data_IF_914224558156
#
_entry.id   IF_914224558156
#
_cell.length_a   1.000
_cell.length_b   1.000
_cell.length_c   1.000
_cell.angle_alpha   90.00
_cell.angle_beta   90.00
_cell.angle_gamma   90.00
#
_symmetry.space_group_name_H-M   'P 1'
#
loop_
_entity.id
_entity.type
_entity.pdbx_description
1 polymer ?
#
# COMPACT_ATOMS: atom_id res chain seq x y z
N UNK A 1 22.85 6.09 6.21
CA UNK A 1 22.64 7.54 6.16
C UNK A 1 24.38 8.01 6.37
N UNK A 2 25.16 8.10 5.48
CA UNK A 2 26.39 8.09 5.58
C UNK A 2 26.98 9.79 5.54
N UNK A 3 27.81 9.90 6.27
CA UNK A 3 28.25 11.60 6.02
C UNK A 3 27.24 12.76 7.21
N UNK A 4 26.56 12.44 7.80
CA UNK A 4 25.35 12.83 8.56
C UNK A 4 26.13 13.28 10.10
N UNK A 5 26.41 14.56 10.30
CA UNK A 5 27.03 14.49 10.98
C UNK A 5 26.22 14.50 12.66
N UNK A 6 24.46 14.62 12.41
CA UNK A 6 23.43 14.43 13.78
C UNK A 6 23.36 12.83 13.99
N UNK A 7 23.49 13.19 15.22
CA UNK A 7 23.39 11.68 15.72
C UNK A 7 21.92 10.26 15.46
N UNK A 8 21.88 9.31 15.07
CA UNK A 8 20.89 8.99 14.37
C UNK A 8 19.58 8.82 15.38
N UNK A 9 19.97 9.06 16.40
CA UNK A 9 18.34 9.14 17.36
C UNK A 9 17.86 10.35 17.22
N UNK A 10 18.58 11.36 16.78
CA UNK A 10 17.67 12.28 16.12
C UNK A 10 17.37 12.42 15.28
N UNK A 11 17.94 11.87 14.57
CA UNK A 11 17.03 11.79 12.86
C UNK A 11 15.92 11.03 13.23
N UNK A 12 16.29 9.76 13.84
CA UNK A 12 15.07 8.98 14.29
C UNK A 12 13.85 9.53 14.65
N UNK A 13 13.99 10.22 16.07
CA UNK A 13 13.07 10.98 16.66
C UNK A 13 11.88 12.01 15.70
N UNK A 14 12.87 13.29 15.11
CA UNK A 14 12.10 13.65 13.47
C UNK A 14 11.85 12.92 12.78
N UNK A 15 11.67 11.68 12.36
CA UNK A 15 11.58 11.01 11.24
C UNK A 15 9.70 9.88 11.69
N UNK A 16 9.93 9.68 13.01
CA UNK A 16 8.63 9.22 13.74
C UNK A 16 7.88 10.59 14.29
N UNK A 17 8.46 11.60 14.93
CA UNK A 17 7.54 12.51 14.86
C UNK A 17 6.82 13.09 13.51
N UNK A 18 7.20 12.76 12.29
CA UNK A 18 6.75 13.03 10.84
C UNK A 18 5.58 11.44 10.69
N UNK A 19 6.26 10.88 10.98
CA UNK A 19 4.49 9.65 10.65
C UNK A 19 3.74 9.42 11.82
N UNK A 20 3.87 10.23 12.67
CA UNK A 20 2.89 10.14 14.02
C UNK A 20 2.03 11.40 13.57
N UNK A 21 1.92 12.20 12.63
CA UNK A 21 1.30 13.72 12.27
C UNK A 21 1.43 14.93 12.42
N UNK A 22 3.30 14.96 13.06
CA UNK A 22 3.67 16.26 13.23
C UNK A 22 3.64 16.94 11.88
N UNK A 23 3.98 18.20 11.61
CA UNK A 23 3.65 18.95 10.26
C UNK A 23 5.00 19.05 10.25
N UNK A 24 5.51 19.20 9.20
CA UNK A 24 6.92 19.53 8.57
C UNK A 24 7.64 20.62 9.64
N UNK A 25 6.97 22.02 9.48
CA UNK A 25 7.57 23.18 10.30
C UNK A 25 7.46 22.89 11.50
N UNK A 26 6.35 22.49 12.07
CA UNK A 26 6.20 22.07 13.63
C UNK A 26 7.66 21.04 14.13
N UNK A 27 7.83 20.25 13.20
CA UNK A 27 9.13 19.34 13.11
C UNK A 27 10.49 20.16 13.52
N UNK A 28 10.32 21.08 12.13
CA UNK A 28 11.55 21.82 12.41
C UNK A 28 11.48 22.69 13.92
N UNK A 29 10.53 23.47 13.87
CA UNK A 29 10.95 24.62 15.14
C UNK A 29 10.51 23.17 16.73
N UNK A 30 10.13 22.01 16.68
CA UNK A 30 10.50 20.99 18.25
C UNK A 30 11.63 20.84 17.83
N UNK A 31 12.24 20.41 17.48
CA UNK A 31 13.79 19.93 17.08
C UNK A 31 14.72 20.92 16.60
N UNK A 32 14.74 21.67 17.07
CA UNK A 32 15.58 23.19 16.11
C UNK A 32 16.40 22.53 15.14
N UNK A 33 15.76 22.14 14.18
CA UNK A 33 16.46 21.66 13.36
C UNK A 33 15.71 22.60 11.75
N UNK A 34 16.65 22.48 10.61
CA UNK A 34 16.42 23.90 9.49
C UNK A 34 15.74 22.73 8.55
N UNK A 35 14.69 23.14 8.25
CA UNK A 35 13.89 22.22 6.96
C UNK A 35 14.46 21.65 6.04
N UNK A 36 15.32 22.17 5.33
CA UNK A 36 15.91 21.34 4.31
C UNK A 36 16.96 20.21 5.10
N UNK A 37 17.56 20.13 6.26
CA UNK A 37 18.29 19.05 6.68
C UNK A 37 17.18 17.89 6.88
N UNK A 38 15.65 18.51 7.21
CA UNK A 38 14.42 17.15 8.06
C UNK A 38 14.29 16.55 6.48
N UNK A 39 13.85 17.97 5.06
CA UNK A 39 13.86 16.69 4.16
C UNK A 39 15.09 16.44 3.29
N UNK A 40 16.03 16.51 3.56
CA UNK A 40 17.48 15.42 3.16
C UNK A 40 17.33 14.13 4.16
N UNK A 41 16.80 14.19 5.02
CA UNK A 41 16.39 12.98 5.95
C UNK A 41 15.57 12.33 5.72
N UNK A 42 14.33 13.08 5.16
CA UNK A 42 13.09 11.98 4.83
C UNK A 42 13.36 11.38 3.15
N UNK A 43 14.16 12.24 2.83
CA UNK A 43 14.84 11.45 0.89
C UNK A 43 15.57 10.66 1.23
N UNK A 44 16.64 10.56 1.96
CA UNK A 44 17.34 9.75 2.41
C UNK A 44 16.66 8.43 2.70
N UNK A 45 15.46 8.46 3.63
CA UNK A 45 14.61 7.14 4.52
C UNK A 45 14.32 7.15 3.26
N UNK A 46 13.42 7.73 2.33
CA UNK A 46 12.45 7.09 1.70
C UNK A 46 13.03 6.55 0.64
N UNK A 47 14.32 6.63 -0.26
CA UNK A 47 15.38 6.02 -0.96
C UNK A 47 15.58 4.76 -0.25
N UNK A 48 15.26 4.19 1.32
CA UNK A 48 15.38 3.28 1.59
C UNK A 48 13.97 1.92 0.78
N UNK A 49 12.83 2.66 1.02
CA UNK A 49 11.90 2.10 0.44
C UNK A 49 12.38 0.78 -0.45
N UNK A 50 13.17 1.75 -2.08
CA UNK A 50 13.16 0.70 -2.96
C UNK A 50 14.14 -0.64 -2.79
N UNK A 51 15.38 -1.05 -1.89
CA UNK A 51 16.12 -1.63 -1.34
C UNK A 51 15.45 -2.45 -0.62
N UNK A 52 14.63 -1.91 0.77
CA UNK A 52 13.75 -2.66 1.35
C UNK A 52 12.26 -3.75 0.21
N UNK A 53 12.49 -2.81 -0.35
CA UNK A 53 10.68 -3.74 -0.81
C UNK A 53 11.80 -5.14 -2.07
N UNK A 54 13.11 -4.31 -2.73
CA UNK A 54 13.81 -5.91 -3.34
C UNK A 54 14.28 -6.66 -2.30
N UNK A 55 14.61 -6.39 -1.12
CA UNK A 55 15.07 -6.90 -0.24
C UNK A 55 13.31 -8.11 0.15
N UNK A 56 12.65 -7.80 0.31
CA UNK A 56 11.28 -8.20 0.74
C UNK A 56 11.03 -9.49 -0.14
N UNK A 57 11.47 -8.85 -1.34
CA UNK A 57 10.45 -9.77 -2.59
C UNK A 57 11.33 -11.04 -3.05
N UNK A 58 12.53 -10.75 -2.33
CA UNK A 58 13.97 -11.70 -3.19
C UNK A 58 14.03 -12.74 -1.98
N UNK A 59 13.61 -12.40 -0.92
CA UNK A 59 13.33 -13.40 0.62
C UNK A 59 12.28 -14.46 0.30
N UNK A 60 12.45 -15.49 1.19
CA UNK A 60 10.90 -16.15 0.92
C UNK A 60 10.07 -15.84 2.26
N UNK A 61 8.84 -15.85 1.74
CA UNK A 61 7.62 -15.44 2.85
C UNK A 61 6.44 -15.79 2.52
N UNK A 62 5.50 -15.89 3.27
CA UNK A 62 4.16 -16.34 3.23
C UNK A 62 3.07 -15.68 2.85
N UNK A 63 2.69 -15.43 1.82
CA UNK A 63 1.32 -14.40 1.54
C UNK A 63 0.44 -15.03 1.24
N UNK A 64 -0.45 -15.31 1.42
CA UNK A 64 -1.92 -15.61 1.18
C UNK A 64 -3.04 -14.81 0.43
N UNK A 65 -3.33 -13.54 0.99
CA UNK A 65 -4.07 -12.23 1.09
C UNK A 65 -3.53 -11.13 0.78
N UNK A 66 -3.57 -10.44 -0.39
CA UNK A 66 -3.47 -9.43 -0.08
C UNK A 66 -4.85 -8.60 -0.64
N UNK A 67 -5.27 -7.19 -0.10
CA UNK A 67 -5.60 -6.16 0.41
C UNK A 67 -5.62 -5.34 -1.01
N UNK A 68 -6.38 -5.27 -1.25
CA UNK A 68 -6.22 -3.86 -2.34
C UNK A 68 -7.18 -2.53 -2.15
N UNK A 69 -7.19 -1.20 -1.65
CA UNK A 69 -7.84 -0.21 -1.36
C UNK A 69 -7.35 1.43 -1.63
N UNK A 70 -8.10 2.16 -2.22
CA UNK A 70 -7.63 2.96 -2.53
C UNK A 70 -8.30 4.74 -1.45
N UNK A 71 -7.06 5.11 -1.23
CA UNK A 71 -7.80 6.59 -0.23
C UNK A 71 -8.15 8.20 -1.01
N UNK A 72 -8.76 8.85 -1.27
CA UNK A 72 -8.36 10.29 -1.76
C UNK A 72 -7.65 11.09 -0.57
N UNK A 73 -6.95 11.91 -1.13
CA UNK A 73 -6.96 13.46 -0.05
C UNK A 73 -6.90 14.12 -1.11
N UNK A 74 -7.13 15.59 -1.26
CA UNK A 74 -6.36 16.45 -1.80
C UNK A 74 -4.72 16.78 -2.22
N UNK A 75 -4.57 17.07 -3.14
CA UNK A 75 -3.42 17.42 -3.70
C UNK A 75 -3.31 18.41 -4.46
N UNK A 76 -2.05 19.45 -4.32
CA UNK A 76 -1.83 20.37 -4.82
C UNK A 76 -3.09 21.66 -4.90
N UNK A 77 -3.67 21.80 -4.99
CA UNK A 77 -5.25 22.44 -5.25
C UNK A 77 -6.24 21.56 -4.86
N UNK A 78 -7.35 22.50 -4.55
CA UNK A 78 -8.55 22.09 -3.78
C UNK A 78 -9.58 22.14 -5.50
N UNK A 79 -9.24 20.80 -6.12
CA UNK A 79 -9.77 20.11 -7.32
C UNK A 79 -11.00 19.39 -6.83
N UNK A 80 -11.95 18.49 -7.60
CA UNK A 80 -12.95 17.82 -7.55
C UNK A 80 -11.88 16.17 -7.28
N UNK A 81 -12.33 15.24 -6.90
CA UNK A 81 -11.34 13.89 -6.25
C UNK A 81 -11.00 13.34 -7.87
N UNK A 82 -11.83 13.25 -9.36
CA UNK A 82 -11.29 13.25 -10.20
C UNK A 82 -10.59 13.81 -10.66
N UNK A 83 -10.10 14.64 -10.83
CA UNK A 83 -8.93 15.72 -11.04
C UNK A 83 -7.88 15.88 -10.14
N UNK A 84 -7.93 15.22 -8.90
CA UNK A 84 -6.81 15.56 -7.56
C UNK A 84 -5.56 14.62 -7.90
N UNK A 85 -4.38 14.96 -7.95
CA UNK A 85 -3.10 14.28 -7.48
C UNK A 85 -2.80 12.92 -6.78
N UNK A 86 -4.18 13.52 -5.92
CA UNK A 86 -3.84 12.81 -4.11
C UNK A 86 -4.77 11.40 -4.45
N UNK A 87 -5.12 10.96 -4.97
CA UNK A 87 -5.08 9.43 -4.89
C UNK A 87 -4.20 8.75 -4.69
N UNK A 88 -4.20 8.00 -3.65
CA UNK A 88 -3.32 6.67 -2.72
C UNK A 88 -3.71 5.42 -2.73
N UNK A 89 -3.05 4.32 -3.54
CA UNK A 89 -3.22 2.80 -3.81
C UNK A 89 -2.15 1.98 -2.60
N UNK A 90 -3.20 1.78 -1.65
CA UNK A 90 -2.30 1.15 -0.83
C UNK A 90 -2.67 -0.65 -1.37
N UNK A 91 -1.47 -1.76 -1.00
CA UNK A 91 -1.57 -2.90 -1.12
C UNK A 91 -0.81 -3.32 0.26
N UNK A 92 -2.02 -4.33 0.52
CA UNK A 92 -1.47 -4.77 2.62
C UNK A 92 -1.55 -6.49 2.76
N UNK A 93 -0.96 -7.11 3.30
CA UNK A 93 -0.62 -8.63 3.42
C UNK A 93 -1.86 -8.45 4.60
N UNK A 94 -2.62 -9.36 4.83
CA UNK A 94 -4.09 -9.47 5.39
C UNK A 94 -3.61 -10.02 6.74
N UNK A 95 -2.35 -10.88 6.98
CA UNK A 95 -2.28 -12.03 7.92
C UNK A 95 -0.93 -10.64 8.69
N UNK A 96 0.65 -10.58 8.08
CA UNK A 96 1.09 -9.93 8.97
C UNK A 96 0.98 -8.05 9.07
N UNK A 97 0.04 -7.43 7.95
CA UNK A 97 -0.54 -6.59 7.85
C UNK A 97 0.97 -5.49 7.18
N UNK A 98 1.80 -6.09 6.42
CA UNK A 98 2.86 -5.67 5.32
C UNK A 98 2.48 -5.20 4.75
N UNK A 99 2.51 -3.87 3.80
CA UNK A 99 2.32 -2.94 2.86
C UNK A 99 3.41 -3.14 2.12
N UNK A 100 2.89 -3.70 0.90
CA UNK A 100 3.81 -3.88 0.11
C UNK A 100 3.52 -2.63 -1.08
N UNK A 101 2.49 -1.89 -1.16
CA UNK A 101 2.48 -0.68 -1.76
C UNK A 101 1.87 0.39 -1.57
N UNK A 102 2.39 1.70 -1.31
CA UNK A 102 1.66 2.70 -0.87
C UNK A 102 1.70 3.91 -2.06
N UNK A 103 1.45 3.66 -2.94
CA UNK A 103 1.48 4.78 -4.18
C UNK A 103 0.78 5.58 -4.72
N UNK A 104 0.90 7.57 -4.36
CA UNK A 104 -0.10 8.03 -5.02
C UNK A 104 0.17 8.90 -5.87
N UNK A 105 -1.08 9.76 -6.88
CA UNK A 105 -0.81 9.91 -7.71
C UNK A 105 -2.58 10.57 -8.31
N UNK A 106 -2.90 10.25 -9.85
CA UNK A 106 -4.03 10.80 -10.36
C UNK A 106 -4.70 9.83 -10.20
N UNK A 107 -5.87 9.36 -9.90
CA UNK A 107 -6.36 7.76 -10.22
C UNK A 107 -6.68 7.45 -11.83
N UNK A 108 -5.40 7.13 -12.48
CA UNK A 108 -5.62 6.89 -14.11
C UNK A 108 -5.46 5.48 -14.38
N UNK A 109 -4.99 4.61 -15.08
CA UNK A 109 -4.76 3.28 -15.46
C UNK A 109 -3.00 3.31 -14.87
N UNK A 110 -2.34 4.29 -15.26
CA UNK A 110 -0.85 4.64 -14.92
C UNK A 110 -0.42 3.43 -13.63
N UNK A 111 -1.37 4.64 -12.48
CA UNK A 111 -0.71 4.14 -10.91
C UNK A 111 -1.06 3.18 -10.74
N UNK A 112 -2.64 2.20 -11.56
CA UNK A 112 -2.62 0.86 -11.17
C UNK A 112 -1.83 0.16 -11.72
N UNK A 113 -0.99 0.28 -12.76
CA UNK A 113 -0.09 -0.74 -13.61
C UNK A 113 0.91 -0.25 -12.78
N UNK A 114 1.05 0.90 -12.12
CA UNK A 114 2.51 0.66 -11.18
C UNK A 114 2.58 -0.12 -10.20
N UNK A 115 0.99 -0.21 -9.47
CA UNK A 115 1.09 -1.39 -8.25
C UNK A 115 0.72 -2.38 -8.57
N UNK A 116 0.50 -2.63 -9.53
CA UNK A 116 0.03 -4.19 -10.17
C UNK A 116 1.33 -4.99 -10.98
N UNK A 117 2.30 -4.19 -11.35
CA UNK A 117 3.91 -4.79 -11.26
C UNK A 117 4.33 -5.26 -10.40
N UNK A 118 3.68 -4.53 -8.79
CA UNK A 118 4.44 -5.43 -7.74
C UNK A 118 4.15 -6.56 -6.73
N UNK A 119 2.57 -6.81 -7.30
CA UNK A 119 1.74 -7.82 -7.38
C UNK A 119 1.89 -9.03 -8.12
N UNK A 120 2.74 -8.51 -9.76
CA UNK A 120 3.16 -9.86 -9.90
C UNK A 120 4.30 -10.48 -9.69
N UNK A 121 5.55 -9.61 -9.37
CA UNK A 121 6.66 -10.13 -8.34
C UNK A 121 6.21 -10.76 -7.27
N UNK A 122 5.49 -10.82 -6.44
CA UNK A 122 4.51 -11.30 -5.14
C UNK A 122 4.19 -12.56 -5.97
N UNK A 123 3.69 -12.23 -6.91
CA UNK A 123 2.69 -13.52 -6.89
C UNK A 123 3.41 -14.63 -7.84
N UNK A 124 4.79 -14.25 -7.96
CA UNK A 124 5.61 -15.61 -8.56
C UNK A 124 6.72 -15.77 -7.34
N UNK A 125 6.08 -15.66 -6.14
CA UNK A 125 6.93 -16.33 -5.19
C UNK A 125 6.19 -16.82 -4.07
N UNK A 126 4.84 -16.49 -4.53
CA UNK A 126 3.73 -17.47 -3.95
C UNK A 126 2.97 -18.94 -4.83
N UNK A 127 2.02 -19.70 -4.07
CA UNK A 127 1.78 -20.79 -4.88
C UNK A 127 0.10 -20.58 -4.61
N UNK A 128 -0.31 -19.41 -3.89
CA UNK A 128 -1.23 -19.44 -3.60
C UNK A 128 -1.64 -17.79 -3.10
N UNK A 129 -1.87 -17.18 -4.01
CA UNK A 129 -2.64 -15.80 -3.81
C UNK A 129 -3.70 -15.26 -4.02
N UNK A 130 -4.43 -15.10 -2.96
CA UNK A 130 -5.62 -14.38 -3.26
C UNK A 130 -5.47 -12.75 -3.01
N UNK A 131 -6.47 -12.06 -4.36
CA UNK A 131 -6.33 -9.89 -4.20
C UNK A 131 -7.79 -10.43 -4.13
N UNK A 132 -7.79 -9.41 -2.85
CA UNK A 132 -9.48 -9.11 -2.34
C UNK A 132 -9.26 -7.27 -2.77
N UNK A 133 -10.36 -6.78 -3.10
CA UNK A 133 -10.60 -5.45 -3.16
C UNK A 133 -12.08 -5.17 -3.39
N UNK A 134 -12.07 -4.07 -3.19
CA UNK A 134 -13.36 -2.80 -3.19
C UNK A 134 -13.86 -1.90 -3.73
N UNK A 135 -14.54 -3.22 -5.10
CA UNK A 135 -14.77 -2.59 -6.08
C UNK A 135 -14.83 -1.64 -7.16
N UNK A 136 -13.26 -1.72 -6.95
CA UNK A 136 -12.50 -1.03 -8.04
C UNK A 136 -12.12 -2.00 -9.28
N UNK A 137 -12.27 -2.17 -10.26
CA UNK A 137 -12.01 -3.16 -11.24
C UNK A 137 -10.62 -2.98 -12.44
N UNK A 138 -10.32 -1.61 -11.71
CA UNK A 138 -8.72 -1.46 -12.65
C UNK A 138 -7.62 -2.30 -12.23
N UNK A 139 -8.00 -2.78 -10.67
CA UNK A 139 -7.25 -4.25 -9.97
C UNK A 139 -7.33 -5.54 -10.49
N UNK A 140 -8.40 -5.58 -11.42
CA UNK A 140 -8.63 -7.38 -12.00
C UNK A 140 -8.29 -7.35 -13.35
N UNK A 141 -8.46 -6.63 -13.90
CA UNK A 141 -8.39 -6.10 -15.46
C UNK A 141 -6.80 -6.08 -15.64
N UNK A 142 -5.91 -5.14 -14.90
CA UNK A 142 -4.84 -4.94 -15.38
C UNK A 142 -3.86 -6.05 -14.72
N UNK A 143 -4.22 -6.66 -13.46
CA UNK A 143 -3.55 -7.91 -12.68
C UNK A 143 -3.98 -9.41 -13.88
N UNK A 144 -5.09 -9.45 -14.62
CA UNK A 144 -5.08 -10.97 -15.29
C UNK A 144 -4.66 -10.15 -16.52
N UNK A 145 -4.24 -8.72 -17.32
CA UNK A 145 -3.76 -8.56 -18.56
C UNK A 145 -2.13 -9.20 -18.54
N UNK A 146 -1.54 -9.33 -17.31
CA UNK A 146 0.07 -9.92 -16.58
C UNK A 146 -0.04 -11.26 -16.23
N UNK A 147 -0.77 -11.75 -15.77
CA UNK A 147 -1.30 -12.73 -14.64
C UNK A 147 -2.00 -13.60 -15.45
N UNK A 148 -1.75 -13.74 -16.53
CA UNK A 148 -2.26 -15.06 -17.33
C UNK A 148 -2.09 -16.12 -18.31
N UNK A 149 -2.63 -17.00 -17.82
CA UNK A 149 -2.15 -18.08 -19.31
C UNK A 149 -2.95 -18.71 -20.29
N UNK A 150 -2.75 -19.23 -20.81
CA UNK A 150 -3.36 -19.88 -22.40
C UNK A 150 -3.66 -21.93 -21.84
N UNK A 151 -4.56 -21.87 -21.57
CA UNK A 151 -5.30 -22.85 -21.66
C UNK A 151 -6.41 -23.69 -23.16
N UNK A 152 -5.54 -24.26 -23.65
CA UNK A 152 -6.59 -25.56 -24.87
C UNK A 152 -7.31 -26.14 -23.48
N UNK A 153 -8.73 -26.03 -24.04
CA UNK A 153 -10.09 -26.83 -23.59
C UNK A 153 -9.90 -28.38 -24.51
N UNK A 154 -9.05 -28.63 -25.87
CA UNK A 154 -9.39 -29.76 -26.64
C UNK A 154 -9.76 -30.08 -27.57
N UNK A 155 -10.96 -28.57 -27.48
CA UNK A 155 -11.39 -27.84 -28.83
C UNK A 155 -10.90 -27.10 -29.72
N UNK A 156 -11.04 -27.27 -30.89
CA UNK A 156 -11.23 -26.44 -32.41
C UNK A 156 -10.98 -25.24 -31.64
N UNK A 157 -9.93 -23.91 -32.02
CA UNK A 157 -10.34 -22.71 -31.78
C UNK A 157 -9.03 -22.13 -30.60
N UNK A 158 -9.05 -20.75 -30.39
CA UNK A 158 -8.20 -19.57 -29.78
C UNK A 158 -8.62 -20.22 -28.27
N UNK A 159 -7.07 -20.57 -27.82
CA UNK A 159 -6.80 -20.99 -26.65
C UNK A 159 -7.63 -19.69 -25.11
N UNK A 160 -8.38 -20.29 -24.43
CA UNK A 160 -8.81 -18.97 -23.46
C UNK A 160 -7.63 -19.03 -22.42
N UNK A 161 -7.69 -17.68 -22.31
CA UNK A 161 -7.17 -16.91 -21.06
C UNK A 161 -7.57 -17.06 -19.84
N UNK A 162 -6.98 -17.58 -18.67
CA UNK A 162 -7.52 -17.74 -17.44
C UNK A 162 -6.14 -17.02 -16.52
N UNK A 163 -6.49 -16.57 -15.64
CA UNK A 163 -5.27 -16.07 -14.51
C UNK A 163 -4.68 -17.53 -14.22
N UNK A 164 -3.47 -17.52 -13.55
CA UNK A 164 -2.48 -18.41 -13.47
C UNK A 164 -3.00 -19.32 -12.33
N UNK A 165 -2.18 -20.58 -11.82
CA UNK A 165 -2.76 -21.21 -11.47
C UNK A 165 -1.93 -20.23 -9.99
N UNK A 166 -2.89 -20.75 -8.73
CA UNK A 166 -2.48 -19.80 -7.77
C UNK A 166 -3.07 -18.46 -7.49
N UNK A 167 -3.01 -17.65 -8.63
CA UNK A 167 -3.44 -16.70 -8.55
C UNK A 167 -5.11 -16.26 -8.61
N UNK A 168 -5.86 -15.70 -7.33
CA UNK A 168 -7.83 -15.82 -7.20
C UNK A 168 -7.58 -14.00 -6.68
N UNK A 169 -8.51 -13.38 -7.74
CA UNK A 169 -9.18 -12.30 -7.99
C UNK A 169 -10.60 -12.31 -7.12
N UNK A 170 -10.60 -11.45 -6.36
CA UNK A 170 -12.07 -11.01 -5.65
C UNK A 170 -12.61 -9.72 -5.58
N UNK A 171 -13.65 -8.83 -6.05
CA UNK A 171 -14.26 -8.18 -5.48
C UNK A 171 -15.33 -7.86 -4.82
N UNK A 172 -15.48 -7.06 -3.76
CA UNK A 172 -16.31 -6.67 -2.93
C UNK A 172 -17.83 -6.07 -3.87
N UNK A 173 -18.91 -6.51 -4.28
CA UNK A 173 -19.82 -5.77 -5.16
C UNK A 173 -20.65 -5.24 -4.56
N UNK A 174 -20.52 -3.68 -4.08
CA UNK A 174 -21.21 -2.63 -3.48
C UNK A 174 -22.87 -2.85 -3.86
N UNK A 175 -22.97 -3.13 -5.05
CA UNK A 175 -24.52 -2.69 -5.71
C UNK A 175 -24.36 -1.62 -6.76
N UNK A 176 -25.48 -1.08 -6.76
CA UNK A 176 -25.41 0.31 -7.52
C UNK A 176 -26.22 1.20 -6.26
N UNK A 177 -25.75 2.35 -5.97
CA UNK A 177 -25.87 3.07 -5.05
C UNK A 177 -26.88 3.78 -5.58
N UNK A 178 -28.11 3.65 -5.11
CA UNK A 178 -29.76 4.01 -5.67
C UNK A 178 -29.46 5.25 -4.32
N UNK A 179 -29.56 6.75 -5.25
CA UNK A 179 -29.17 7.47 -4.07
C UNK A 179 -31.03 8.25 -4.19
N UNK A 180 -31.64 7.49 -2.92
CA UNK A 180 -32.59 7.49 -2.20
C UNK A 180 -32.26 8.25 -1.43
N UNK A 181 -33.11 9.69 -0.63
CA UNK A 181 -32.73 10.46 0.77
C UNK A 181 -33.11 9.91 1.76
N UNK A 182 -31.89 10.28 2.33
CA UNK A 182 -31.25 9.36 3.54
C UNK A 182 -30.18 8.56 3.79
N UNK A 183 -29.46 8.34 4.84
CA UNK A 183 -28.43 7.18 5.05
C UNK A 183 -28.85 5.73 4.89
N UNK A 184 -28.81 5.21 3.25
CA UNK A 184 -29.00 4.49 2.71
C UNK A 184 -27.31 3.59 2.31
N UNK A 185 -27.35 2.44 3.81
CA UNK A 185 -26.42 1.53 3.48
C UNK A 185 -26.22 0.91 2.03
N UNK A 186 -24.94 1.09 1.54
CA UNK A 186 -24.87 0.29 -0.29
C UNK A 186 -25.24 -1.43 0.34
N UNK A 187 -26.62 -2.04 -0.05
CA UNK A 187 -26.60 -3.38 0.16
C UNK A 187 -24.97 -3.70 -1.19
N UNK A 188 -24.77 -4.61 -0.38
CA UNK A 188 -23.77 -5.85 -0.60
C UNK A 188 -24.04 -6.59 -1.46
N UNK A 189 -23.96 -7.04 -2.61
CA UNK A 189 -24.21 -8.02 -3.82
C UNK A 189 -23.49 -9.44 -3.07
N UNK A 190 -23.74 -10.04 -3.85
CA UNK A 190 -22.61 -11.65 -3.98
C UNK A 190 -21.53 -11.55 -4.72
N UNK A 191 -20.04 -11.37 -4.05
CA UNK A 191 -18.52 -11.37 -5.51
C UNK A 191 -18.98 -12.56 -6.13
N UNK A 192 -18.86 -11.68 -7.20
CA UNK A 192 -18.43 -12.05 -8.80
C UNK A 192 -17.02 -12.42 -8.88
N UNK A 193 -16.70 -13.40 -10.17
CA UNK A 193 -15.22 -13.79 -10.56
C UNK A 193 -15.63 -12.66 -11.84
N UNK A 194 -14.81 -12.08 -12.03
CA UNK A 194 -14.68 -10.90 -13.50
C UNK A 194 -13.68 -12.03 -14.28
N UNK A 195 -12.80 -12.14 -14.40
CA UNK A 195 -11.81 -13.06 -14.96
C UNK A 195 -11.73 -14.45 -14.64
N UNK A 196 -11.86 -15.52 -15.74
CA UNK A 196 -11.18 -17.25 -15.55
C UNK A 196 -10.50 -17.40 -14.56
N UNK A 197 -10.55 -18.06 -13.56
CA UNK A 197 -9.24 -18.80 -12.64
C UNK A 197 -9.56 -20.31 -12.85
N UNK A 198 -8.70 -20.71 -12.18
CA UNK A 198 -8.68 -22.08 -11.99
C UNK A 198 -9.67 -22.30 -10.52
N UNK A 199 -10.12 -23.68 -10.56
CA UNK A 199 -11.44 -23.18 -9.47
C UNK A 199 -10.48 -23.10 -8.01
N UNK A 200 -11.28 -22.08 -7.04
CA UNK A 200 -10.79 -22.44 -5.78
C UNK A 200 -12.49 -21.37 -5.18
N UNK A 201 -12.56 -22.33 -4.15
CA UNK A 201 -13.51 -21.39 -3.54
C UNK A 201 -12.91 -20.90 -2.31
N UNK A 202 -13.81 -19.76 -1.91
CA UNK A 202 -12.97 -18.37 -1.33
C UNK A 202 -14.21 -18.11 -0.41
N UNK A 203 -14.50 -17.99 0.81
CA UNK A 203 -15.26 -18.13 1.40
C UNK A 203 -15.80 -16.51 1.25
N UNK A 204 -17.56 -16.26 0.84
CA UNK A 204 -17.68 -14.83 1.01
C UNK A 204 -17.56 -13.96 1.73
N UNK A 205 -17.97 -14.56 3.30
CA UNK A 205 -17.71 -13.88 4.36
C UNK A 205 -15.58 -13.40 4.42
N UNK A 206 -15.29 -13.57 3.73
CA UNK A 206 -13.69 -13.46 3.39
C UNK A 206 -13.03 -12.51 2.47
N UNK A 207 -14.53 -12.46 1.77
CA UNK A 207 -13.69 -11.13 0.77
C UNK A 207 -14.43 -10.09 1.13
N UNK A 208 -13.76 -9.08 1.80
CA UNK A 208 -13.24 -7.51 2.42
C UNK A 208 -12.02 -7.12 2.29
N UNK A 209 -11.95 -6.18 2.29
CA UNK A 209 -10.80 -5.13 2.68
C UNK A 209 -10.59 -4.46 3.66
N UNK A 210 -11.45 -5.06 5.27
CA UNK A 210 -11.39 -4.49 6.29
C UNK A 210 -10.08 -3.52 6.91
N UNK A 211 -9.28 -4.82 6.60
CA UNK A 211 -8.01 -4.21 6.83
C UNK A 211 -7.32 -3.08 6.92
N UNK A 212 -7.52 -2.74 5.37
CA UNK A 212 -7.13 -1.99 4.11
C UNK A 212 -8.02 -0.54 4.80
N UNK A 213 -9.18 -0.49 5.39
CA UNK A 213 -10.24 0.93 5.77
C UNK A 213 -9.77 0.78 7.07
N UNK A 214 -9.52 0.03 7.63
CA UNK A 214 -8.55 0.48 9.23
C UNK A 214 -7.18 0.78 8.94
N UNK A 215 -6.19 0.48 7.91
CA UNK A 215 -5.26 1.05 8.05
C UNK A 215 -5.44 2.84 7.22
N UNK A 216 -6.58 2.81 6.64
CA UNK A 216 -6.66 4.41 6.42
C UNK A 216 -7.10 5.22 7.33
N UNK A 217 -7.97 4.17 8.53
CA UNK A 217 -8.21 5.11 9.31
C UNK A 217 -7.24 5.31 10.46
N UNK A 218 -6.28 4.64 10.16
CA UNK A 218 -4.72 4.83 11.77
C UNK A 218 -4.32 6.02 10.64
N UNK A 219 -4.05 6.01 9.40
CA UNK A 219 -3.47 6.97 8.31
C UNK A 219 -3.67 8.30 8.57
N UNK A 220 -5.21 8.25 8.42
CA UNK A 220 -5.96 9.72 9.02
C UNK A 220 -5.63 10.31 10.45
N UNK A 221 -5.60 9.87 11.40
CA UNK A 221 -5.12 10.35 12.47
C UNK A 221 -3.36 10.74 12.24
N UNK A 222 -2.41 9.95 11.78
CA UNK A 222 -1.31 10.08 12.15
C UNK A 222 -0.66 10.91 10.57
N UNK A 223 -1.39 10.91 9.74
CA UNK A 223 -1.01 12.13 8.46
C UNK A 223 -2.28 13.44 8.61
N UNK A 224 -1.72 14.27 8.73
CA UNK A 224 -2.65 15.84 8.41
C UNK A 224 -3.71 15.77 7.03
N UNK A 225 -2.47 15.47 6.05
CA UNK A 225 -2.65 15.46 4.62
C UNK A 225 -4.11 14.69 4.55
N UNK A 226 -4.08 13.04 5.19
CA UNK A 226 -5.24 12.86 4.93
C UNK A 226 -6.84 12.93 5.61
N UNK A 227 -6.64 13.25 6.63
CA UNK A 227 -7.83 14.06 7.53
C UNK A 227 -8.50 14.23 6.58
N UNK A 228 -10.01 14.32 6.84
CA UNK A 228 -11.42 14.55 6.10
C UNK A 228 -11.30 16.18 6.42
N UNK A 229 -12.07 17.11 5.25
CA UNK A 229 -12.29 17.89 5.13
C UNK A 229 -11.10 19.26 6.34
N UNK A 230 -9.78 18.52 5.59
CA UNK A 230 -8.50 19.58 5.68
C UNK A 230 -8.14 20.77 5.53
N UNK A 231 -7.31 22.13 5.50
CA UNK A 231 -6.61 22.62 4.71
C UNK A 231 -5.23 22.48 4.75
N UNK A 232 -4.47 21.23 4.96
CA UNK A 232 -3.28 20.32 5.59
C UNK A 232 -3.05 19.90 4.09
N UNK A 233 -3.19 20.21 3.17
CA UNK A 233 -3.13 18.83 2.20
C UNK A 233 -1.98 19.08 1.48
N UNK A 234 -1.30 18.50 0.56
CA UNK A 234 0.29 18.48 0.31
C UNK A 234 0.16 18.98 -1.12
N UNK A 235 0.87 19.46 -1.33
CA UNK A 235 1.27 20.66 -1.87
C UNK A 235 2.23 20.17 -3.35
N UNK A 236 2.66 19.04 -3.06
CA UNK A 236 3.22 18.83 -4.06
C UNK A 236 3.04 17.44 -4.27
N UNK A 237 3.09 16.12 -5.35
CA UNK A 237 2.89 14.77 -5.52
C UNK A 237 3.87 14.29 -4.67
N UNK A 238 4.90 14.99 -5.14
CA UNK A 238 6.55 14.05 -5.05
C UNK A 238 6.67 14.41 -3.45
N UNK A 239 5.92 15.40 -2.66
CA UNK A 239 6.38 15.78 -0.93
C UNK A 239 5.36 14.79 -0.33
N UNK A 240 4.03 14.41 -0.45
CA UNK A 240 3.22 13.19 -0.23
C UNK A 240 4.14 11.41 -0.70
N UNK A 241 4.21 11.64 -1.89
CA UNK A 241 4.66 9.99 -2.14
C UNK A 241 6.22 10.00 -1.01
N UNK A 242 7.03 11.03 -0.99
CA UNK A 242 8.18 10.64 0.33
C UNK A 242 7.91 10.76 1.19
N UNK A 243 7.01 11.43 2.32
CA UNK A 243 6.79 10.68 3.30
C UNK A 243 5.68 9.63 3.60
N UNK A 244 4.74 8.70 2.60
CA UNK A 244 4.24 7.82 2.20
C UNK A 244 5.70 6.92 2.56
N UNK A 245 6.61 6.49 1.75
CA UNK A 245 7.63 5.84 1.80
C UNK A 245 8.24 5.94 3.23
N UNK A 246 8.64 7.20 3.74
CA UNK A 246 9.17 7.08 5.25
C UNK A 246 8.11 6.53 5.80
N UNK A 247 6.70 6.67 5.80
CA UNK A 247 5.78 5.73 6.26
C UNK A 247 6.01 4.42 6.13
N UNK A 248 6.66 3.83 5.21
CA UNK A 248 6.27 2.76 4.42
C UNK A 248 7.53 1.62 5.08
N UNK A 249 8.80 2.24 5.47
CA UNK A 249 9.61 1.84 6.11
C UNK A 249 10.07 2.00 7.41
N UNK A 250 8.94 2.91 7.93
CA UNK A 250 8.89 2.92 9.47
C UNK A 250 7.64 2.02 9.81
N UNK A 251 6.56 1.88 9.05
CA UNK A 251 5.83 0.99 9.64
C UNK A 251 6.07 -0.73 9.25
N UNK A 252 6.78 -1.08 8.26
CA UNK A 252 7.03 -2.44 7.78
C UNK A 252 8.28 -2.86 8.66
N UNK A 253 9.07 -2.15 9.15
CA UNK A 253 10.41 -2.20 9.51
C UNK A 253 10.67 -2.12 10.76
N UNK A 254 9.99 -1.06 11.25
CA UNK A 254 10.66 -0.31 12.89
C UNK A 254 9.28 -0.55 14.02
N UNK A 255 8.30 -0.42 12.87
CA UNK A 255 6.96 0.33 14.40
C UNK A 255 6.29 -1.57 14.42
N UNK A 256 6.41 -1.98 15.80
CA UNK A 256 5.70 -3.28 16.09
C UNK A 256 3.86 -2.45 15.70
N UNK A 257 2.99 -3.81 15.16
CA UNK A 257 1.96 -3.50 15.00
C UNK A 257 0.79 -3.92 16.82
N UNK A 258 -0.20 -3.53 16.33
CA UNK A 258 -0.61 -3.73 17.94
C UNK A 258 -1.26 -4.99 17.80
N UNK A 259 -1.98 -5.47 16.53
CA UNK A 259 -2.54 -6.69 16.23
C UNK A 259 -1.87 -7.61 16.14
N UNK A 260 -1.15 -7.64 15.28
CA UNK A 260 -0.23 -8.90 15.47
C UNK A 260 1.29 -8.96 16.40
N UNK A 261 1.35 -7.88 17.42
CA UNK A 261 2.63 -7.80 18.21
C UNK A 261 3.36 -7.78 17.98
N UNK A 262 4.17 -7.49 16.75
CA UNK A 262 4.94 -7.89 15.62
C UNK A 262 4.97 -6.82 14.70
N UNK A 263 6.65 -6.17 14.32
CA UNK A 263 6.98 -5.67 12.98
C UNK A 263 6.82 -6.94 12.10
N UNK A 264 5.03 -5.88 10.95
CA UNK A 264 5.48 -6.55 9.72
C UNK A 264 6.26 -6.99 8.91
N UNK A 265 7.22 -7.24 8.92
CA UNK A 265 8.76 -7.45 8.21
C UNK A 265 8.83 -8.72 8.52
N UNK A 266 8.92 -9.00 9.98
CA UNK A 266 9.15 -9.74 10.80
C UNK A 266 7.72 -11.17 10.66
N UNK A 267 6.38 -10.50 11.17
CA UNK A 267 5.23 -11.30 11.06
C UNK A 267 5.13 -11.60 9.50
N UNK A 268 5.74 -11.12 8.58
CA UNK A 268 5.72 -11.60 7.54
C UNK A 268 6.72 -13.07 7.17
N UNK A 269 7.83 -12.89 8.27
CA UNK A 269 8.82 -13.96 7.63
C UNK A 269 9.98 -13.47 6.74
N UNK A 270 10.34 -12.21 6.47
CA UNK A 270 11.30 -11.51 5.95
C UNK A 270 12.00 -11.33 6.80
N UNK A 271 12.24 -10.75 7.63
CA UNK A 271 12.86 -10.63 9.05
C UNK A 271 13.06 -11.41 10.02
N UNK A 272 14.11 -12.41 10.66
CA UNK A 272 13.86 -13.24 11.79
C UNK A 272 13.90 -12.76 13.07
N UNK A 273 14.14 -11.20 13.01
CA UNK A 273 14.07 -9.68 14.16
C UNK A 273 13.74 -8.77 13.78
N UNK A 274 13.67 -7.98 14.76
CA UNK A 274 13.04 -6.15 14.32
C UNK A 274 14.45 -6.03 14.27
N UNK A 275 14.40 -5.12 12.89
CA UNK A 275 16.10 -4.35 13.19
C UNK A 275 15.68 -2.70 13.77
N UNK A 276 17.19 -2.40 14.05
CA UNK A 276 17.17 -1.55 14.92
C UNK A 276 17.38 -0.32 14.06
N UNK A 277 17.05 1.00 14.61
CA UNK A 277 17.05 2.21 13.52
C UNK A 277 18.68 2.18 13.16
N UNK A 278 19.51 2.19 13.67
CA UNK A 278 21.24 1.95 13.03
C UNK A 278 21.24 1.23 12.16
N UNK A 279 20.83 0.11 12.31
CA UNK A 279 21.07 -0.87 11.05
C UNK A 279 19.71 -0.40 9.67
N UNK A 280 19.00 -0.42 9.65
CA UNK A 280 18.07 0.09 8.50
C UNK A 280 18.86 1.70 8.11
N UNK A 281 19.31 2.37 9.08
CA UNK A 281 19.89 3.95 8.32
C UNK A 281 21.51 3.25 7.71
N UNK A 282 21.95 1.94 8.24
CA UNK A 282 23.62 1.49 7.25
C UNK A 282 22.99 1.13 6.50
N UNK A 283 21.81 0.57 5.96
CA UNK A 283 21.52 -0.16 4.63
C UNK A 283 21.85 1.21 3.77
N UNK A 284 22.62 0.87 2.85
CA UNK A 284 23.30 1.73 1.71
C UNK A 284 22.71 1.28 0.15
N UNK A 285 22.81 2.10 -0.88
CA UNK A 285 22.37 1.41 -2.08
C UNK A 285 23.57 1.24 -2.73
N UNK A 286 23.86 -0.30 -2.83
CA UNK A 286 24.92 -0.56 -3.83
C UNK A 286 24.47 -0.12 -5.19
#
# INVERSE_FOLDING_TARGET
>A
MEGVKTPVSVIWHVLKARTEGMGFNAAARTFEKAQNTILAWESKCAELHQVLFLYAVVHEFFVSVIEGDEAYTKGQKNVPPDQSPGWTILLMDRASRFIWELECGKKEKKLFQKVIKSLDKIARHTHDLSILTDGERRYGNLLFEICHELVKNGKAGRPKKTFKRGVHFRMKNKGAQVHKKGRKRPKYQRPWREHPEPARTIAETDIHANHAEAFWSALRRKCATFRRKTNTYAKATKGLQRLLRVYWVVHNFLRVHCTTRAVPAVALGVLERRLSVQEIFQIQMA
#
